data_IF_550490992499
#
_entry.id   IF_550490992499
#
_cell.length_a   1.000
_cell.length_b   1.000
_cell.length_c   1.000
_cell.angle_alpha   90.00
_cell.angle_beta   90.00
_cell.angle_gamma   90.00
#
_symmetry.space_group_name_H-M   'P 1'
#
loop_
_entity.id
_entity.type
_entity.pdbx_description
1 polymer ?
#
# COMPACT_ATOMS: atom_id res chain seq x y z
N UNK A 1 -14.06 -7.02 2.22
CA UNK A 1 -13.74 -7.81 1.45
C UNK A 1 -13.25 -8.33 0.79
N UNK A 2 -12.73 -9.33 0.16
CA UNK A 2 -11.71 -9.32 -0.56
C UNK A 2 -12.90 -10.64 -2.29
N UNK A 3 -12.96 -9.57 -3.10
CA UNK A 3 -13.51 -10.26 -4.22
C UNK A 3 -12.76 -11.62 -4.60
N UNK A 4 -13.47 -12.97 -5.04
CA UNK A 4 -13.01 -14.13 -5.01
C UNK A 4 -12.37 -14.27 -6.37
N UNK A 5 -13.16 -13.57 -7.36
CA UNK A 5 -12.37 -13.28 -8.89
C UNK A 5 -11.07 -12.43 -8.55
N UNK A 6 -10.77 -11.93 -7.65
CA UNK A 6 -9.40 -11.03 -7.59
C UNK A 6 -8.43 -12.33 -7.39
N UNK A 7 -8.77 -12.85 -5.93
CA UNK A 7 -8.12 -13.95 -5.26
C UNK A 7 -7.46 -14.83 -6.47
N UNK A 8 -8.52 -15.44 -7.73
CA UNK A 8 -8.09 -16.72 -8.45
C UNK A 8 -7.61 -15.87 -9.42
N UNK A 9 -7.80 -14.49 -9.81
CA UNK A 9 -6.74 -14.37 -10.97
C UNK A 9 -5.15 -14.04 -10.45
N UNK A 10 -5.55 -13.53 -9.15
CA UNK A 10 -4.23 -13.78 -8.32
C UNK A 10 -2.70 -14.68 -8.36
N UNK A 11 -3.88 -16.14 -8.20
CA UNK A 11 -3.27 -17.33 -7.68
C UNK A 11 -2.66 -17.90 -9.25
N UNK A 12 -3.22 -17.52 -10.42
CA UNK A 12 -2.88 -17.90 -11.44
C UNK A 12 -1.74 -17.18 -12.08
N UNK A 13 -1.79 -15.91 -12.02
CA UNK A 13 -0.48 -14.73 -12.38
C UNK A 13 0.73 -15.81 -11.26
N UNK A 14 0.30 -15.86 -9.96
CA UNK A 14 1.66 -16.07 -8.91
C UNK A 14 2.05 -17.82 -9.72
N UNK A 15 1.62 -18.61 -10.08
CA UNK A 15 1.53 -19.51 -10.72
C UNK A 15 2.24 -19.60 -11.94
N UNK A 16 2.03 -19.25 -12.67
CA UNK A 16 2.45 -18.72 -14.15
C UNK A 16 4.24 -18.42 -14.03
N UNK A 17 4.11 -17.23 -13.12
CA UNK A 17 5.62 -16.24 -12.32
C UNK A 17 6.52 -17.71 -11.52
N UNK A 18 5.94 -18.07 -11.09
CA UNK A 18 6.67 -19.43 -10.69
C UNK A 18 7.03 -20.37 -11.40
N UNK A 19 6.26 -21.02 -12.40
CA UNK A 19 6.42 -21.79 -13.51
C UNK A 19 7.35 -21.90 -14.46
N UNK A 20 7.71 -20.23 -15.00
CA UNK A 20 8.47 -19.47 -15.59
C UNK A 20 9.98 -19.29 -14.73
N UNK A 21 9.81 -19.63 -13.52
CA UNK A 21 11.55 -19.41 -12.98
C UNK A 21 12.39 -20.79 -12.69
N UNK A 22 13.10 -20.84 -11.87
CA UNK A 22 14.07 -22.06 -11.72
C UNK A 22 13.69 -22.80 -11.12
N UNK A 23 12.79 -22.08 -10.06
CA UNK A 23 12.04 -23.12 -8.83
C UNK A 23 11.27 -24.25 -9.34
N UNK A 24 10.50 -24.21 -10.78
CA UNK A 24 9.90 -25.10 -11.23
C UNK A 24 10.68 -26.22 -11.90
N UNK A 25 12.11 -25.55 -12.88
CA UNK A 25 12.71 -26.93 -12.87
C UNK A 25 13.38 -27.29 -12.16
N UNK A 26 13.96 -27.04 -10.73
CA UNK A 26 14.22 -27.46 -9.48
C UNK A 26 13.47 -28.50 -8.98
N UNK A 27 12.14 -27.83 -8.71
CA UNK A 27 11.09 -28.93 -8.39
C UNK A 27 10.69 -30.33 -9.40
N UNK A 28 10.89 -29.99 -10.40
CA UNK A 28 10.21 -31.37 -11.37
C UNK A 28 11.81 -32.29 -11.37
N UNK A 29 13.11 -31.55 -11.35
CA UNK A 29 14.00 -32.26 -11.27
C UNK A 29 14.04 -33.25 -9.76
N UNK A 30 13.81 -32.66 -9.02
CA UNK A 30 13.55 -33.39 -7.08
C UNK A 30 12.12 -34.14 -7.24
N UNK A 31 11.23 -34.15 -8.15
CA UNK A 31 10.24 -35.13 -7.92
C UNK A 31 10.55 -36.08 -8.74
N UNK A 32 11.28 -35.87 -10.20
CA UNK A 32 12.00 -37.13 -10.92
C UNK A 32 12.51 -38.18 -9.57
N UNK A 33 13.45 -37.54 -8.78
CA UNK A 33 14.60 -38.25 -7.88
C UNK A 33 13.63 -39.09 -6.58
N UNK A 34 13.00 -38.29 -6.29
CA UNK A 34 11.54 -39.16 -5.51
C UNK A 34 11.07 -40.11 -6.17
N UNK A 35 10.89 -40.04 -7.23
CA UNK A 35 10.01 -41.25 -8.14
C UNK A 35 10.82 -42.28 -8.24
N UNK A 36 12.15 -42.33 -8.30
CA UNK A 36 13.14 -43.93 -8.33
C UNK A 36 13.43 -44.03 -7.12
N UNK A 37 13.07 -43.52 -5.84
CA UNK A 37 13.55 -44.07 -4.99
C UNK A 37 12.70 -45.49 -4.72
N UNK A 38 12.93 -46.55 -4.01
CA UNK A 38 12.75 -48.03 -4.08
C UNK A 38 11.11 -48.25 -3.29
N UNK A 39 10.91 -46.90 -2.58
CA UNK A 39 9.67 -46.90 -1.98
C UNK A 39 8.13 -46.38 -2.49
N UNK A 40 8.32 -45.87 -3.74
CA UNK A 40 7.07 -45.64 -4.14
C UNK A 40 6.50 -46.34 -4.80
N UNK A 41 5.02 -47.01 -4.82
CA UNK A 41 4.43 -47.05 -4.86
C UNK A 41 3.69 -47.01 -6.81
N UNK A 42 3.57 -47.45 -7.54
CA UNK A 42 2.96 -46.78 -8.56
C UNK A 42 1.29 -46.62 -8.37
N UNK A 43 0.65 -46.78 -7.39
CA UNK A 43 -0.58 -46.87 -6.83
C UNK A 43 -0.86 -45.96 -6.49
N UNK A 44 0.51 -45.58 -5.47
CA UNK A 44 0.28 -43.97 -4.30
C UNK A 44 1.24 -42.77 -5.28
N UNK A 45 2.00 -43.50 -6.24
CA UNK A 45 3.15 -42.54 -6.89
C UNK A 45 2.58 -40.88 -6.49
N UNK A 46 1.66 -40.64 -6.77
CA UNK A 46 1.31 -38.70 -6.17
C UNK A 46 1.19 -38.40 -4.71
N UNK A 47 0.93 -39.50 -3.91
CA UNK A 47 1.42 -39.30 -2.64
C UNK A 47 2.46 -39.31 -2.04
N UNK A 48 3.23 -40.40 -2.34
CA UNK A 48 4.85 -40.80 -2.12
C UNK A 48 5.57 -39.82 -2.91
N UNK A 49 5.51 -39.23 -3.92
CA UNK A 49 6.46 -38.49 -4.40
C UNK A 49 6.18 -36.63 -3.42
N UNK A 50 4.87 -36.64 -3.32
CA UNK A 50 4.58 -35.36 -2.72
C UNK A 50 4.99 -35.71 -1.13
N UNK A 51 4.76 -36.65 -0.03
CA UNK A 51 5.49 -37.16 0.88
C UNK A 51 6.94 -36.83 0.81
N UNK A 52 7.99 -37.68 0.02
CA UNK A 52 9.17 -37.24 -0.26
C UNK A 52 9.44 -36.13 -0.34
N UNK A 53 8.87 -35.08 -1.11
CA UNK A 53 8.99 -33.48 -1.47
C UNK A 53 9.04 -32.79 -0.21
N UNK A 54 8.22 -33.27 0.44
CA UNK A 54 7.69 -32.21 1.70
C UNK A 54 9.01 -32.87 2.95
N UNK A 55 9.41 -34.22 3.01
CA UNK A 55 10.30 -34.54 3.92
C UNK A 55 11.75 -33.71 3.77
N UNK A 56 12.22 -33.77 2.20
CA UNK A 56 13.19 -33.17 1.60
C UNK A 56 13.35 -31.18 1.65
N UNK A 57 12.28 -31.16 2.28
CA UNK A 57 11.96 -29.56 2.68
C UNK A 57 11.51 -28.76 1.55
N UNK A 58 10.80 -29.42 0.85
CA UNK A 58 10.59 -28.53 -0.87
C UNK A 58 8.99 -27.68 -0.16
N UNK A 59 8.32 -27.76 1.15
CA UNK A 59 7.30 -27.20 0.89
C UNK A 59 7.76 -25.47 1.86
N UNK A 60 8.66 -25.44 2.29
CA UNK A 60 9.57 -24.29 2.19
C UNK A 60 10.02 -24.13 1.45
N UNK A 61 10.58 -24.43 0.89
CA UNK A 61 11.32 -23.40 -0.46
C UNK A 61 10.41 -22.82 -1.16
N UNK A 62 8.93 -23.86 -1.25
CA UNK A 62 8.02 -23.28 -2.27
C UNK A 62 7.64 -22.27 -1.34
N UNK A 63 6.91 -22.25 -0.10
CA UNK A 63 6.29 -20.71 0.82
C UNK A 63 7.61 -19.85 0.68
N UNK A 64 8.78 -20.00 0.86
CA UNK A 64 9.69 -18.99 0.35
C UNK A 64 9.69 -18.22 -0.39
N UNK A 65 9.35 -19.00 -1.50
CA UNK A 65 9.31 -18.81 -3.39
C UNK A 65 8.28 -17.38 -3.12
N UNK A 66 6.78 -17.81 -2.35
CA UNK A 66 5.69 -16.96 -2.52
C UNK A 66 5.88 -16.19 -1.63
N UNK A 67 6.65 -16.03 -0.21
CA UNK A 67 6.81 -15.20 -0.09
C UNK A 67 7.69 -14.09 -0.33
N UNK A 68 8.73 -14.69 -0.98
CA UNK A 68 9.17 -13.33 -1.97
C UNK A 68 8.66 -12.66 -2.98
N UNK A 69 7.72 -13.71 -3.89
CA UNK A 69 6.51 -13.11 -4.73
C UNK A 69 5.93 -12.09 -4.03
N UNK A 70 5.42 -11.89 -3.25
CA UNK A 70 4.58 -10.96 -2.11
C UNK A 70 5.14 -9.81 -1.91
N UNK A 71 6.63 -10.13 -0.97
CA UNK A 71 7.32 -8.86 -0.77
C UNK A 71 7.93 -8.19 -2.43
N UNK A 72 8.52 -8.73 -3.70
CA UNK A 72 9.11 -7.70 -4.45
C UNK A 72 7.39 -7.50 -5.54
N UNK A 73 7.02 -7.78 -5.35
CA UNK A 73 5.46 -7.74 -6.09
C UNK A 73 5.02 -6.59 -5.67
N UNK A 74 4.02 -5.60 -6.53
CA UNK A 74 3.37 -4.46 -5.64
C UNK A 74 1.79 -5.55 -5.22
N UNK A 75 2.05 -5.37 -3.94
CA UNK A 75 -0.28 -5.66 -3.43
C UNK A 75 -0.56 -4.98 -4.48
N UNK A 76 -1.59 -6.72 -5.18
CA UNK A 76 -2.75 -6.23 -5.96
C UNK A 76 -3.50 -4.92 -5.44
N UNK A 77 -3.18 -3.85 -6.23
CA UNK A 77 -4.15 -2.64 -5.73
C UNK A 77 -5.71 -3.00 -5.96
N UNK A 78 -6.48 -2.70 -5.01
CA UNK A 78 -7.91 -2.75 -5.87
C UNK A 78 -8.09 -1.91 -7.07
N UNK A 79 -9.03 -2.49 -7.68
CA UNK A 79 -8.94 -1.22 -9.18
C UNK A 79 -9.11 0.40 -8.63
N UNK A 80 -8.29 1.06 -8.43
CA UNK A 80 -7.60 1.92 -7.50
C UNK A 80 -9.03 2.77 -8.36
N UNK A 81 -10.17 3.48 -7.11
CA UNK A 81 -11.33 4.08 -7.28
C UNK A 81 -10.62 5.40 -8.83
N UNK A 82 -11.21 5.53 -9.76
CA UNK A 82 -10.50 6.42 -10.76
C UNK A 82 -10.67 7.73 -9.50
N UNK A 83 -9.20 8.57 -10.10
CA UNK A 83 -9.25 9.73 -8.95
C UNK A 83 -10.60 10.57 -9.06
N UNK A 84 -11.37 10.74 -10.00
CA UNK A 84 -12.39 11.38 -10.43
C UNK A 84 -13.78 11.04 -9.43
N UNK A 85 -13.51 9.64 -8.96
CA UNK A 85 -14.46 9.06 -7.94
C UNK A 85 -14.19 8.97 -6.51
N UNK A 86 -12.72 9.07 -6.45
CA UNK A 86 -12.44 9.58 -4.88
C UNK A 86 -12.93 10.52 -4.03
N UNK A 87 -13.51 10.60 -3.19
CA UNK A 87 -14.36 11.44 -2.02
C UNK A 87 -13.44 11.64 -0.94
N UNK A 88 -13.07 12.33 -0.71
CA UNK A 88 -12.71 13.25 0.82
C UNK A 88 -12.91 12.72 1.82
N UNK A 89 -11.82 11.70 2.23
CA UNK A 89 -12.40 11.11 3.14
C UNK A 89 -12.89 11.73 4.64
N UNK A 90 -12.18 12.86 4.59
CA UNK A 90 -12.87 13.26 6.25
C UNK A 90 -13.89 14.44 5.74
N UNK A 91 -14.79 14.06 6.88
CA UNK A 91 -16.07 14.68 6.48
C UNK A 91 -15.96 16.24 6.47
N UNK A 92 -15.42 16.46 7.22
CA UNK A 92 -15.28 17.92 7.08
C UNK A 92 -14.74 19.16 6.26
N UNK A 93 -13.56 18.49 5.86
CA UNK A 93 -13.12 18.59 4.71
C UNK A 93 -13.79 18.60 3.41
N UNK A 94 -14.54 17.46 3.11
CA UNK A 94 -15.72 17.09 2.00
C UNK A 94 -16.76 18.13 2.07
N UNK A 95 -16.93 18.59 3.40
CA UNK A 95 -18.21 19.55 3.61
C UNK A 95 -17.54 21.33 2.90
N UNK A 96 -16.35 21.61 3.26
CA UNK A 96 -15.82 22.32 2.70
C UNK A 96 -15.40 22.56 1.20
N UNK A 97 -15.03 21.74 1.07
CA UNK A 97 -14.97 21.10 -0.92
C UNK A 97 -16.41 21.52 -1.36
N UNK A 98 -17.72 21.00 -0.43
CA UNK A 98 -18.94 21.14 -0.98
C UNK A 98 -19.43 22.68 -1.04
N UNK A 99 -18.94 23.42 -0.21
CA UNK A 99 -19.16 24.64 0.12
C UNK A 99 -18.46 25.86 -0.92
N UNK A 100 -17.05 25.24 -1.00
CA UNK A 100 -16.41 26.38 -1.94
C UNK A 100 -16.97 25.72 -3.77
N UNK A 101 -17.56 24.43 -4.18
CA UNK A 101 -17.73 24.21 -5.56
C UNK A 101 -19.21 25.35 -5.44
N UNK A 102 -19.98 25.28 -4.62
CA UNK A 102 -20.96 25.84 -4.45
C UNK A 102 -21.12 27.15 -4.60
N UNK A 103 -20.34 27.84 -4.25
CA UNK A 103 -19.75 29.13 -4.41
C UNK A 103 -18.93 29.55 -5.86
N UNK A 104 -18.45 29.03 -6.01
CA UNK A 104 -17.80 28.61 -7.68
C UNK A 104 -18.86 28.26 -8.79
N UNK A 105 -19.71 27.38 -8.71
CA UNK A 105 -20.85 27.73 -9.77
C UNK A 105 -22.11 28.44 -9.56
N UNK A 106 -22.32 29.31 -8.22
CA UNK A 106 -22.82 30.25 -8.48
C UNK A 106 -21.78 31.47 -9.66
N UNK A 107 -20.76 31.77 -9.00
CA UNK A 107 -20.40 32.92 -9.47
C UNK A 107 -20.25 32.46 -11.22
N UNK A 108 -19.82 31.31 -11.28
CA UNK A 108 -19.94 30.97 -12.88
C UNK A 108 -21.22 31.08 -13.44
N UNK A 109 -22.51 30.43 -13.25
CA UNK A 109 -23.31 30.82 -14.00
C UNK A 109 -24.29 32.50 -13.80
N UNK A 110 -23.47 33.16 -13.01
CA UNK A 110 -23.58 35.06 -12.91
C UNK A 110 -22.76 35.24 -13.57
N UNK A 111 -22.03 34.95 -13.99
CA UNK A 111 -20.84 35.34 -15.39
C UNK A 111 -21.82 34.84 -16.83
N UNK A 112 -21.75 33.35 -16.55
CA UNK A 112 -22.80 33.51 -18.17
C UNK A 112 -23.90 33.84 -18.63
N UNK A 113 -24.82 34.14 -17.32
CA UNK A 113 -25.68 35.11 -17.20
C UNK A 113 -25.29 36.20 -18.13
N UNK A 114 -24.51 37.24 -17.43
CA UNK A 114 -24.27 38.65 -17.69
C UNK A 114 -23.58 38.23 -19.24
N UNK A 115 -22.77 37.31 -19.13
CA UNK A 115 -22.02 37.72 -20.99
C UNK A 115 -22.64 36.68 -21.79
N UNK A 116 -24.15 36.68 -21.73
CA UNK A 116 -25.07 35.78 -22.47
C UNK A 116 -23.91 34.51 -23.07
N UNK A 117 -23.63 33.96 -22.09
CA UNK A 117 -22.97 32.50 -22.51
C UNK A 117 -23.53 31.39 -21.94
N UNK A 118 -23.32 30.50 -22.92
CA UNK A 118 -24.65 28.91 -22.72
C UNK A 118 -23.52 28.08 -22.22
N UNK A 119 -23.62 27.48 -20.93
CA UNK A 119 -23.31 26.67 -20.40
C UNK A 119 -23.31 25.35 -20.99
N UNK A 120 -24.07 25.18 -21.28
CA UNK A 120 -24.54 23.74 -22.11
C UNK A 120 -26.45 23.88 -23.16
N UNK A 121 -26.17 24.19 -24.09
CA UNK A 121 -27.39 24.11 -24.98
C UNK A 121 -26.97 23.27 -26.26
N UNK A 122 -28.02 22.86 -26.66
CA UNK A 122 -27.77 22.50 -28.49
C UNK A 122 -27.51 23.30 -29.14
N UNK A 123 -26.43 23.55 -30.05
CA UNK A 123 -26.41 24.63 -31.16
C UNK A 123 -27.82 25.21 -32.26
N UNK A 124 -27.86 25.92 -32.12
CA UNK A 124 -28.91 26.57 -33.49
C UNK A 124 -28.99 26.04 -34.51
N UNK A 125 -29.36 25.61 -34.97
CA UNK A 125 -29.34 25.37 -37.08
C UNK A 125 -28.50 26.20 -37.71
N UNK A 126 -28.79 27.34 -37.36
CA UNK A 126 -27.55 28.37 -38.17
C UNK A 126 -26.10 28.63 -37.58
N UNK A 127 -26.08 28.32 -36.39
CA UNK A 127 -24.42 27.73 -36.03
C UNK A 127 -23.98 26.44 -36.48
N UNK A 128 -24.84 25.70 -36.76
CA UNK A 128 -24.45 24.59 -36.80
C UNK A 128 -24.11 24.50 -38.82
N UNK A 129 -24.84 25.04 -39.22
CA UNK A 129 -24.35 25.52 -40.59
C UNK A 129 -23.27 25.99 -41.25
N UNK A 130 -23.05 27.05 -40.13
CA UNK A 130 -21.81 28.10 -40.09
C UNK A 130 -20.58 26.94 -39.53
N UNK A 131 -20.62 26.33 -38.97
CA UNK A 131 -19.37 25.77 -38.23
C UNK A 131 -19.59 24.42 -39.29
N UNK A 132 -20.17 24.05 -39.77
CA UNK A 132 -20.11 22.86 -40.88
C UNK A 132 -19.09 23.77 -42.31
N UNK A 133 -19.43 24.67 -42.94
CA UNK A 133 -18.80 25.52 -43.69
C UNK A 133 -17.89 26.06 -43.61
N UNK A 134 -17.52 26.68 -42.31
CA UNK A 134 -16.07 26.77 -41.74
C UNK A 134 -15.15 25.71 -41.10
N UNK A 135 -15.56 24.55 -41.33
CA UNK A 135 -14.89 23.44 -40.44
C UNK A 135 -13.29 23.36 -40.39
N UNK A 136 -12.56 23.37 -41.48
CA UNK A 136 -11.02 23.88 -42.01
C UNK A 136 -11.14 25.42 -40.98
N UNK A 137 -11.92 26.11 -40.75
CA UNK A 137 -10.84 27.21 -40.26
C UNK A 137 -11.09 27.38 -38.79
N UNK A 138 -11.96 26.86 -38.38
CA UNK A 138 -12.57 26.32 -36.87
C UNK A 138 -11.78 26.25 -35.84
N UNK A 139 -9.53 26.03 -36.62
CA UNK A 139 -8.95 26.18 -35.48
C UNK A 139 -7.85 27.72 -35.46
N UNK A 140 -8.78 28.29 -36.19
CA UNK A 140 -7.65 29.86 -36.10
C UNK A 140 -8.88 30.60 -35.28
N UNK A 141 -10.64 30.20 -35.65
CA UNK A 141 -11.37 31.58 -34.93
C UNK A 141 -11.72 30.58 -33.39
N UNK A 142 -10.53 31.53 -32.27
CA UNK A 142 -10.88 31.07 -30.98
C UNK A 142 -12.15 32.19 -30.19
N UNK A 143 -12.99 31.68 -29.53
CA UNK A 143 -13.57 32.96 -28.58
C UNK A 143 -12.83 33.54 -27.98
N UNK A 144 -13.25 35.01 -27.91
CA UNK A 144 -12.52 35.89 -27.23
C UNK A 144 -13.00 35.89 -25.84
N UNK A 145 -11.73 35.06 -25.10
CA UNK A 145 -11.80 35.00 -23.88
C UNK A 145 -11.43 36.65 -22.86
N UNK A 146 -11.10 37.20 -23.26
CA UNK A 146 -10.57 38.66 -22.77
C UNK A 146 -11.94 38.87 -21.66
N UNK A 147 -12.95 38.82 -22.09
CA UNK A 147 -14.78 38.81 -21.05
C UNK A 147 -14.58 38.28 -20.22
N UNK A 148 -14.04 36.71 -20.10
CA UNK A 148 -14.03 35.97 -18.95
C UNK A 148 -12.90 36.17 -18.00
N UNK A 149 -13.70 36.72 -17.17
CA UNK A 149 -12.94 37.18 -15.79
C UNK A 149 -12.78 35.93 -14.71
N UNK A 150 -11.79 35.98 -13.66
CA UNK A 150 -12.38 35.14 -12.66
C UNK A 150 -13.20 34.49 -11.75
N UNK A 151 -13.78 33.76 -11.59
CA UNK A 151 -15.25 33.40 -10.87
C UNK A 151 -14.62 33.73 -9.39
N UNK A 152 -13.55 33.72 -8.80
CA UNK A 152 -13.33 33.90 -7.51
C UNK A 152 -11.79 34.74 -7.70
N UNK A 153 -11.27 35.48 -6.28
CA UNK A 153 -9.90 36.15 -5.97
C UNK A 153 -9.58 35.24 -5.00
N UNK A 154 -7.72 34.83 -5.28
CA UNK A 154 -7.12 34.31 -4.64
C UNK A 154 -7.42 34.34 -3.26
N UNK A 155 -7.64 35.68 -2.42
CA UNK A 155 -7.78 35.78 -1.14
C UNK A 155 -9.34 35.15 -1.01
N UNK A 156 -10.51 35.07 -1.23
CA UNK A 156 -11.77 34.56 -1.22
C UNK A 156 -10.85 33.03 -1.31
N UNK A 157 -10.14 32.11 -1.94
CA UNK A 157 -10.14 30.90 -1.46
C UNK A 157 -9.14 31.06 -0.20
N UNK A 158 -8.14 32.06 -0.12
CA UNK A 158 -7.65 31.55 1.53
C UNK A 158 -8.16 31.81 2.54
N UNK A 159 -9.26 32.74 2.36
CA UNK A 159 -10.60 32.54 3.51
C UNK A 159 -10.98 31.59 3.87
N UNK A 160 -11.12 30.84 2.70
CA UNK A 160 -12.17 29.28 2.57
C UNK A 160 -11.22 28.36 3.59
N UNK A 161 -9.72 28.37 3.17
CA UNK A 161 -8.95 27.57 3.73
C UNK A 161 -8.68 27.76 5.50
N UNK A 162 -8.53 28.72 5.49
CA UNK A 162 -8.67 29.73 6.92
C UNK A 162 -9.16 29.09 7.95
N UNK A 163 -10.39 29.17 7.11
CA UNK A 163 -11.87 28.23 7.21
C UNK A 163 -12.16 27.06 8.06
N UNK A 164 -11.44 26.29 7.30
CA UNK A 164 -11.43 24.52 7.39
C UNK A 164 -10.91 24.44 9.39
N UNK A 165 -12.03 24.16 10.03
CA UNK A 165 -12.15 23.84 11.49
C UNK A 165 -11.64 22.21 11.29
N UNK A 166 -11.04 21.42 11.97
CA UNK A 166 -10.52 20.24 12.46
C UNK A 166 -11.74 19.79 13.70
N UNK A 167 -12.72 18.83 13.25
CA UNK A 167 -13.92 18.99 14.41
C UNK A 167 -13.24 18.05 15.50
N UNK A 168 -11.33 17.47 15.77
CA UNK A 168 -10.92 16.70 16.39
C UNK A 168 -10.09 17.80 17.40
N UNK A 169 -9.38 18.87 17.07
CA UNK A 169 -8.99 20.57 17.26
C UNK A 169 -10.51 20.97 18.26
N UNK A 170 -10.34 20.28 19.11
CA UNK A 170 -10.69 21.34 20.75
C UNK A 170 -9.92 22.23 20.90
N UNK A 171 -9.41 23.47 20.24
CA UNK A 171 -9.14 24.40 20.59
C UNK A 171 -9.60 25.29 21.97
N UNK A 172 -9.48 24.81 23.39
CA UNK A 172 -9.43 25.50 24.20
C UNK A 172 -8.26 26.81 24.19
N UNK A 173 -8.97 27.45 23.53
CA UNK A 173 -8.30 28.99 23.47
C UNK A 173 -7.16 29.59 24.52
N UNK A 174 -6.95 28.57 25.50
CA UNK A 174 -6.29 29.19 26.83
C UNK A 174 -4.55 29.01 26.49
N UNK A 175 -4.28 27.61 25.59
CA UNK A 175 -2.57 27.47 25.53
C UNK A 175 -2.16 28.27 24.30
N UNK A 176 -1.54 28.95 24.76
CA UNK A 176 -0.21 29.81 23.82
C UNK A 176 0.62 29.20 22.97
N UNK A 177 0.33 28.01 22.12
CA UNK A 177 0.85 27.34 20.82
C UNK A 177 0.61 28.43 20.08
N UNK A 178 1.70 29.15 19.08
CA UNK A 178 1.57 29.54 18.03
C UNK A 178 1.85 28.56 16.86
N UNK A 179 0.58 27.93 16.84
CA UNK A 179 0.95 26.77 15.13
C UNK A 179 1.45 27.53 14.72
N UNK A 180 2.67 26.93 13.62
CA UNK A 180 3.44 27.99 12.37
C UNK A 180 2.49 27.39 11.32
N UNK A 181 1.71 28.58 10.43
CA UNK A 181 1.73 28.07 9.12
C UNK A 181 -0.22 28.39 9.43
N UNK A 182 -0.57 29.36 8.43
CA UNK A 182 -1.93 29.85 7.93
C UNK A 182 -2.56 28.96 7.90
N UNK A 183 -2.66 27.85 7.22
CA UNK A 183 -3.48 26.95 7.43
C UNK A 183 -3.16 25.79 7.72
N UNK A 184 -3.75 25.11 8.65
CA UNK A 184 -3.69 24.33 9.30
C UNK A 184 -4.45 23.05 9.42
N UNK A 185 -4.05 21.99 8.67
CA UNK A 185 -4.38 20.32 7.62
C UNK A 185 -3.80 19.29 8.90
N UNK A 186 -5.07 19.23 9.06
CA UNK A 186 -4.44 17.58 10.36
C UNK A 186 -4.62 16.49 9.05
N UNK A 187 -3.34 16.02 9.22
CA UNK A 187 -3.08 14.73 8.99
C UNK A 187 -3.62 13.31 9.40
N UNK A 188 -4.67 12.79 8.47
CA UNK A 188 -5.13 11.25 9.25
C UNK A 188 -4.18 10.31 9.88
N UNK A 189 -3.91 10.79 11.64
CA UNK A 189 -2.85 9.80 11.89
C UNK A 189 -3.68 9.06 13.06
N UNK A 190 -3.03 8.02 12.92
CA UNK A 190 -3.37 6.82 14.44
C UNK A 190 -3.20 7.42 15.38
N UNK A 191 -4.21 7.51 16.36
CA UNK A 191 -4.40 8.19 17.68
C UNK A 191 -3.18 7.23 18.78
N UNK A 192 -2.66 7.84 19.96
CA UNK A 192 -1.72 7.15 20.28
C UNK A 192 -2.09 5.85 21.07
N UNK A 193 -3.64 5.79 21.38
CA UNK A 193 -3.93 3.95 21.84
C UNK A 193 -3.99 3.18 20.11
N UNK A 194 -4.06 3.33 19.46
CA UNK A 194 -4.58 3.01 17.82
C UNK A 194 -3.36 2.44 17.68
N UNK A 195 -1.95 3.63 18.02
CA UNK A 195 -0.37 2.58 17.54
C UNK A 195 0.08 1.82 18.77
N UNK A 196 -0.16 2.17 19.97
CA UNK A 196 0.35 1.01 21.08
C UNK A 196 -0.86 -0.50 20.59
N UNK A 197 -1.89 -0.16 20.11
CA UNK A 197 -2.17 -1.14 19.78
C UNK A 197 -1.58 -2.29 18.87
N UNK A 198 -1.10 -1.38 17.35
CA UNK A 198 -0.83 -1.41 16.38
C UNK A 198 0.66 -2.34 16.92
N UNK A 199 1.47 -1.84 17.79
CA UNK A 199 2.65 -1.95 18.28
C UNK A 199 3.17 -2.53 19.11
N UNK A 200 1.62 -3.26 19.98
CA UNK A 200 2.03 -3.76 21.35
C UNK A 200 3.06 -5.03 21.45
N UNK A 201 3.62 -5.29 20.19
CA UNK A 201 4.92 -6.40 20.29
C UNK A 201 6.12 -5.14 20.74
N UNK A 202 5.92 -4.20 20.73
CA UNK A 202 7.36 -3.35 21.26
C UNK A 202 6.69 -2.94 22.70
N UNK A 203 6.04 -2.88 23.45
CA UNK A 203 5.64 -2.81 24.20
C UNK A 203 6.86 -2.39 25.28
N UNK A 204 6.42 -2.10 26.79
CA UNK A 204 7.80 -1.64 27.47
C UNK A 204 8.36 -2.76 28.28
N UNK A 205 6.76 -3.98 28.36
CA UNK A 205 7.02 -5.45 29.25
C UNK A 205 7.34 -6.35 28.16
N UNK A 206 7.97 -5.93 27.03
CA UNK A 206 8.64 -6.81 26.45
C UNK A 206 10.18 -6.77 25.95
N UNK A 207 11.12 -7.82 25.96
CA UNK A 207 12.08 -7.52 26.26
C UNK A 207 12.91 -7.72 24.37
N UNK A 208 14.02 -6.99 24.19
CA UNK A 208 13.90 -6.73 23.52
C UNK A 208 15.23 -6.90 22.56
N UNK A 209 16.36 -7.67 22.04
CA UNK A 209 17.68 -7.39 21.48
C UNK A 209 18.11 -6.47 20.50
N UNK A 210 19.40 -5.52 21.10
CA UNK A 210 19.76 -4.63 20.44
C UNK A 210 19.37 -3.22 22.02
N UNK A 211 18.10 -3.49 22.54
CA UNK A 211 17.88 -2.37 23.60
C UNK A 211 17.53 -2.26 24.87
N UNK A 212 17.48 -3.95 25.14
CA UNK A 212 17.55 -4.03 26.41
C UNK A 212 19.13 -5.51 27.11
N UNK A 213 20.07 -4.85 26.10
CA UNK A 213 21.13 -5.67 26.57
C UNK A 213 21.64 -5.09 27.68
N UNK A 214 21.25 -3.57 28.52
CA UNK A 214 22.34 -3.33 29.44
C UNK A 214 22.23 -3.70 30.44
N UNK A 215 23.72 -3.94 30.93
CA UNK A 215 24.31 -4.49 32.67
C UNK A 215 22.79 -4.61 34.00
N UNK A 216 22.17 -3.63 33.77
CA UNK A 216 21.32 -3.35 35.16
C UNK A 216 20.45 -4.55 35.08
N UNK A 217 19.71 -5.14 33.68
CA UNK A 217 19.42 -6.09 33.61
C UNK A 217 19.50 -7.97 33.64
N UNK A 218 19.21 -8.89 34.40
CA UNK A 218 19.74 -9.74 34.01
C UNK A 218 19.60 -10.49 32.50
N UNK A 219 20.56 -9.89 31.80
CA UNK A 219 20.65 -10.42 30.14
C UNK A 219 20.94 -11.61 29.95
N UNK A 220 21.78 -12.41 30.56
CA UNK A 220 21.95 -13.94 30.71
C UNK A 220 20.72 -14.68 30.41
N UNK A 221 19.64 -14.51 30.83
CA UNK A 221 18.52 -15.58 31.23
C UNK A 221 17.17 -15.20 29.34
N UNK A 222 17.10 -13.74 29.10
CA UNK A 222 16.86 -13.72 28.28
C UNK A 222 17.68 -13.96 26.35
N UNK A 223 18.79 -13.68 26.63
CA UNK A 223 19.34 -13.42 25.45
C UNK A 223 20.19 -15.02 25.01
N UNK A 224 20.30 -15.88 26.23
CA UNK A 224 20.49 -17.11 26.07
C UNK A 224 19.57 -17.81 25.36
N UNK A 225 18.14 -18.00 26.12
CA UNK A 225 16.96 -18.32 25.45
C UNK A 225 16.34 -17.69 23.87
N UNK A 226 16.43 -16.28 23.96
CA UNK A 226 16.10 -15.76 21.92
C UNK A 226 17.68 -16.34 21.15
N UNK A 227 19.01 -16.41 21.90
CA UNK A 227 20.02 -17.48 21.19
C UNK A 227 19.39 -18.33 20.88
N UNK A 228 18.58 -19.79 21.48
CA UNK A 228 18.36 -20.97 21.17
C UNK A 228 16.89 -20.77 20.42
N UNK A 229 16.47 -20.24 20.46
CA UNK A 229 15.02 -19.57 19.60
C UNK A 229 15.42 -19.39 18.36
N UNK A 230 16.72 -18.21 18.30
CA UNK A 230 17.03 -18.06 17.33
C UNK A 230 17.67 -19.08 16.08
N UNK A 231 18.26 -19.98 17.31
CA UNK A 231 18.86 -21.02 16.10
C UNK A 231 17.91 -21.93 15.36
N UNK A 232 16.60 -21.90 16.09
CA UNK A 232 15.72 -23.19 16.01
C UNK A 232 14.83 -22.57 14.84
N UNK A 233 15.01 -20.67 14.85
CA UNK A 233 14.60 -20.38 13.27
C UNK A 233 15.70 -20.68 12.26
N UNK A 234 16.70 -19.98 12.16
CA UNK A 234 17.52 -20.16 11.74
C UNK A 234 17.61 -21.75 10.87
N UNK A 235 17.14 -22.51 11.30
CA UNK A 235 17.16 -24.20 11.09
C UNK A 235 16.09 -24.71 10.59
N UNK A 236 14.90 -23.42 10.49
CA UNK A 236 13.61 -23.56 10.13
C UNK A 236 13.64 -23.34 8.47
N UNK A 237 14.65 -22.40 8.47
CA UNK A 237 14.48 -21.73 7.37
C UNK A 237 13.28 -21.51 6.25
N UNK A 238 12.85 -20.30 6.59
CA UNK A 238 11.46 -20.01 6.61
C UNK A 238 11.72 -18.39 6.89
N UNK A 239 11.22 -17.71 5.86
CA UNK A 239 11.31 -16.50 5.44
C UNK A 239 10.72 -15.52 6.26
N UNK A 240 8.89 -16.29 6.84
CA UNK A 240 8.37 -15.51 7.30
C UNK A 240 8.39 -15.73 8.87
N UNK A 241 8.84 -16.46 9.27
CA UNK A 241 9.63 -17.21 10.60
C UNK A 241 10.44 -16.61 10.98
N UNK A 242 11.03 -16.16 10.09
CA UNK A 242 12.33 -15.21 10.54
C UNK A 242 12.13 -14.00 10.95
N UNK A 243 11.06 -13.14 9.66
CA UNK A 243 10.72 -11.76 9.58
C UNK A 243 10.33 -11.64 11.55
N UNK A 244 9.05 -12.62 11.48
CA UNK A 244 8.29 -12.85 12.93
C UNK A 244 9.15 -12.73 14.56
N UNK A 245 10.09 -13.67 14.08
CA UNK A 245 11.48 -13.35 15.51
C UNK A 245 11.94 -12.53 15.29
N UNK A 246 12.24 -11.81 13.89
CA UNK A 246 13.09 -10.39 14.14
C UNK A 246 12.25 -9.23 14.66
N UNK A 247 11.55 -9.44 14.49
CA UNK A 247 10.86 -7.86 15.49
C UNK A 247 11.17 -7.33 16.39
N UNK A 248 11.57 -8.19 17.58
CA UNK A 248 12.13 -8.02 18.86
C UNK A 248 13.72 -8.16 18.80
N UNK A 249 14.27 -7.62 17.57
CA UNK A 249 15.43 -7.65 17.32
C UNK A 249 16.39 -9.44 17.21
N UNK A 250 17.54 -9.05 16.62
CA UNK A 250 18.09 -10.38 16.10
C UNK A 250 19.58 -10.43 17.36
N UNK A 251 20.01 -11.61 17.55
CA UNK A 251 20.72 -12.03 18.04
C UNK A 251 22.33 -11.54 17.32
N UNK A 252 23.21 -11.26 17.66
CA UNK A 252 24.47 -10.36 16.82
C UNK A 252 25.30 -11.50 15.85
N UNK A 253 25.25 -12.59 16.43
CA UNK A 253 25.85 -13.85 15.82
C UNK A 253 24.73 -14.69 14.84
N UNK A 254 23.71 -14.34 14.65
CA UNK A 254 22.22 -14.68 13.94
C UNK A 254 21.93 -14.23 12.87
N UNK A 255 22.46 -12.51 13.27
CA UNK A 255 21.73 -11.65 12.31
C UNK A 255 21.81 -11.84 10.77
N UNK A 256 23.20 -11.80 10.63
CA UNK A 256 23.82 -12.28 8.81
C UNK A 256 22.18 -13.43 8.28
N UNK A 257 22.24 -14.16 8.65
CA UNK A 257 21.45 -15.44 8.43
C UNK A 257 20.16 -15.62 8.44
N UNK A 258 19.67 -14.50 9.44
CA UNK A 258 18.35 -14.19 9.52
C UNK A 258 17.84 -13.28 8.60
N UNK A 259 18.65 -12.46 8.21
CA UNK A 259 18.44 -11.46 7.01
C UNK A 259 18.38 -11.77 5.36
N UNK A 260 19.43 -12.90 5.69
CA UNK A 260 19.32 -13.79 4.03
C UNK A 260 18.28 -14.26 4.52
N UNK A 261 17.32 -15.13 4.98
CA UNK A 261 16.02 -16.36 5.13
C UNK A 261 15.03 -15.25 4.63
N UNK A 262 14.97 -13.59 6.03
CA UNK A 262 13.62 -12.76 5.26
C UNK A 262 13.76 -12.19 3.69
N UNK A 263 15.30 -11.84 3.81
CA UNK A 263 15.02 -11.29 2.38
C UNK A 263 14.78 -12.90 0.79
N UNK A 264 15.03 -13.98 1.57
CA UNK A 264 14.83 -15.05 0.35
C UNK A 264 15.89 -14.70 -0.51
N UNK A 265 17.26 -14.70 0.24
CA UNK A 265 18.67 -14.63 -0.88
C UNK A 265 19.83 -15.74 -0.31
N UNK A 266 20.17 -15.95 -0.97
CA UNK A 266 21.44 -17.22 -0.46
C UNK A 266 22.56 -16.11 -1.15
N UNK A 267 23.81 -15.91 0.01
CA UNK A 267 24.88 -15.01 0.22
C UNK A 267 25.98 -15.85 -0.54
N UNK A 268 26.22 -15.89 -1.55
CA UNK A 268 27.64 -16.01 -2.04
C UNK A 268 28.38 -15.71 -1.61
N UNK A 269 29.65 -16.48 -1.31
CA UNK A 269 31.33 -16.38 -1.00
C UNK A 269 31.56 -16.28 -2.31
N UNK A 270 31.46 -14.58 -2.61
CA UNK A 270 32.58 -13.75 -3.43
C UNK A 270 33.53 -13.23 -3.21
#
# INVERSE_FOLDING_TARGET
MTDPNLSKIFMQTLIEDLKSSKIYTDLQNAAQIEITKPGVRLSELKKGVQAGLIQSGWDKRLKNAVFKYLQTKPKLQYPVTPPEHAKEPLLYLRKAQHAWEKRILKSLNSMCTELNIPLARKRPEKEQKEMNSKWTELGVEGPDLTQIRPVYAPKDFLEVIVGIQNPNYHGDNNGFFPLWGIVQVPVKVKSINLLRLQYSEMAINQCQSGIDDSTDIPSELFDLDRSKLGKKVVNANHGPVAQEFSKKGCPSGLRATLWAQMLCVEVDDV
#
